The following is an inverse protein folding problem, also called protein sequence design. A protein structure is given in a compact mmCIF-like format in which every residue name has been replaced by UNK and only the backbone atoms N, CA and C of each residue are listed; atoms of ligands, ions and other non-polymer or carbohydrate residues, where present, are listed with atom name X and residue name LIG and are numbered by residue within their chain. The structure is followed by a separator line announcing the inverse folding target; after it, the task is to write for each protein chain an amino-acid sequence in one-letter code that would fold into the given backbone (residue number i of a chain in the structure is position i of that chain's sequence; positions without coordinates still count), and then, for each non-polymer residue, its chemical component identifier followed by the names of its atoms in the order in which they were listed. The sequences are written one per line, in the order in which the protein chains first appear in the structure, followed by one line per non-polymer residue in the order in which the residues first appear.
data_IF_603583265975
#
_entry.id   IF_603583265975
#
_cell.length_a   1.000
_cell.length_b   1.000
_cell.length_c   1.000
_cell.angle_alpha   90.00
_cell.angle_beta   90.00
_cell.angle_gamma   90.00
#
_symmetry.space_group_name_H-M   'P 1'
#
loop_
_entity.id
_entity.type
_entity.pdbx_description
1 polymer ?
#
# COMPACT_ATOMS: atom_id res chain seq x y z
N UNK A 1 -10.29 -49.16 22.15
CA UNK A 1 -10.55 -48.00 21.73
C UNK A 1 -9.57 -47.34 21.23
N UNK A 2 -9.56 -47.54 20.27
CA UNK A 2 -8.19 -46.83 19.00
C UNK A 2 -8.40 -45.36 18.99
N UNK A 3 -7.88 -44.12 19.03
CA UNK A 3 -7.69 -43.09 19.04
C UNK A 3 -7.74 -42.89 17.50
N UNK A 4 -8.04 -41.99 17.26
CA UNK A 4 -8.16 -41.35 15.64
C UNK A 4 -6.76 -40.10 15.66
N UNK A 5 -6.18 -40.89 14.37
CA UNK A 5 -4.50 -40.05 14.12
C UNK A 5 -4.90 -38.99 13.97
N UNK A 6 -4.50 -37.83 14.34
CA UNK A 6 -4.78 -36.92 13.87
C UNK A 6 -3.61 -36.56 12.54
N UNK A 7 -4.16 -36.86 11.22
CA UNK A 7 -3.37 -36.48 10.21
C UNK A 7 -3.01 -34.68 10.76
N UNK A 8 -1.48 -34.26 10.12
CA UNK A 8 -1.11 -33.16 10.60
C UNK A 8 -1.41 -32.19 9.11
N UNK A 9 -2.30 -31.91 9.20
CA UNK A 9 -2.75 -30.85 7.51
C UNK A 9 -1.52 -30.49 7.32
N UNK A 10 -0.92 -30.70 6.03
CA UNK A 10 0.45 -29.83 5.59
C UNK A 10 0.03 -28.65 5.43
N UNK A 11 0.76 -27.55 6.26
CA UNK A 11 0.60 -26.20 6.21
C UNK A 11 0.90 -25.67 4.97
N UNK A 12 0.04 -25.66 4.20
CA UNK A 12 -0.49 -24.48 2.88
C UNK A 12 0.82 -23.49 3.83
N UNK A 13 1.70 -22.89 2.55
CA UNK A 13 2.74 -21.76 2.58
C UNK A 13 2.35 -20.53 3.46
N UNK A 14 2.21 -20.36 4.99
CA UNK A 14 1.36 -19.55 5.88
C UNK A 14 1.08 -17.81 4.94
N UNK A 15 0.08 -17.81 4.18
CA UNK A 15 0.34 -16.08 3.90
C UNK A 15 0.93 -14.70 4.83
N UNK A 16 1.94 -14.43 4.03
CA UNK A 16 2.45 -13.86 4.81
C UNK A 16 1.98 -12.72 5.74
N UNK A 17 1.67 -12.84 7.15
CA UNK A 17 0.93 -11.60 7.87
C UNK A 17 1.61 -10.37 8.06
N UNK A 18 1.17 -9.70 6.67
CA UNK A 18 1.48 -8.61 6.53
C UNK A 18 1.12 -7.43 7.32
N UNK A 19 0.26 -8.14 8.78
CA UNK A 19 0.18 -6.89 9.61
C UNK A 19 1.27 -7.48 11.25
N UNK A 20 1.94 -8.68 10.64
CA UNK A 20 3.50 -8.53 11.60
C UNK A 20 3.87 -7.73 11.69
N UNK A 21 4.21 -7.10 12.87
CA UNK A 21 5.58 -6.05 13.12
C UNK A 21 7.20 -7.03 13.10
N UNK A 22 7.03 -7.92 12.25
CA UNK A 22 8.36 -9.13 12.00
C UNK A 22 8.41 -9.05 10.72
N UNK A 23 7.54 -8.25 10.38
CA UNK A 23 7.35 -8.80 8.41
C UNK A 23 8.21 -7.73 7.86
N UNK A 24 9.01 -7.55 6.80
CA UNK A 24 9.67 -6.74 6.21
C UNK A 24 8.66 -5.29 5.89
N UNK A 25 9.09 -4.29 5.93
CA UNK A 25 8.58 -2.91 5.65
C UNK A 25 7.97 -2.96 4.53
N UNK A 26 6.10 -2.65 4.49
CA UNK A 26 5.67 -3.71 3.66
C UNK A 26 5.60 -1.35 2.92
N UNK A 27 5.97 -1.79 1.69
CA UNK A 27 5.47 -0.41 0.31
C UNK A 27 4.08 -0.44 0.19
N UNK A 28 3.51 0.58 0.52
CA UNK A 28 2.40 0.74 0.16
C UNK A 28 2.19 1.79 -1.30
N UNK A 29 1.76 1.62 -2.62
CA UNK A 29 1.85 1.87 -3.86
C UNK A 29 0.23 2.47 -3.94
N UNK A 30 -0.06 4.08 -3.92
CA UNK A 30 -1.03 4.87 -4.30
C UNK A 30 -0.95 4.93 -5.51
N UNK A 31 -2.28 4.95 -6.39
CA UNK A 31 -2.28 5.68 -7.65
C UNK A 31 -3.99 6.77 -6.98
N UNK A 32 -3.90 7.85 -7.46
CA UNK A 32 -4.67 8.89 -7.74
C UNK A 32 -4.85 9.56 -8.66
N UNK A 33 -5.71 9.47 -9.34
CA UNK A 33 -6.89 9.54 -10.97
C UNK A 33 -7.81 10.31 -10.59
N UNK A 34 -7.70 12.14 -11.17
CA UNK A 34 -8.50 13.08 -11.40
C UNK A 34 -8.52 13.82 -11.93
N UNK A 35 -9.57 14.59 -11.89
CA UNK A 35 -8.91 15.81 -12.62
C UNK A 35 -8.18 16.86 -12.33
N UNK A 36 -7.68 17.32 -13.61
CA UNK A 36 -6.66 17.86 -13.24
C UNK A 36 -6.51 19.80 -13.28
N UNK A 37 -6.88 19.60 -11.37
CA UNK A 37 -7.08 21.06 -10.82
C UNK A 37 -6.09 21.85 -10.65
N UNK A 38 -5.93 23.00 -10.15
CA UNK A 38 -4.79 23.91 -9.66
C UNK A 38 -5.04 23.13 -8.46
N UNK A 39 -3.65 23.44 -7.65
CA UNK A 39 -3.49 22.55 -6.78
C UNK A 39 -3.83 21.17 -5.78
N UNK A 40 -4.33 20.69 -7.04
CA UNK A 40 -4.30 19.15 -6.71
C UNK A 40 -3.50 18.51 -6.05
N UNK A 41 -2.42 18.25 -6.89
CA UNK A 41 -1.01 17.70 -6.24
C UNK A 41 -0.36 18.09 -4.70
N UNK A 42 -0.49 19.45 -4.83
CA UNK A 42 -0.16 20.22 -3.30
C UNK A 42 -1.63 19.88 -1.77
N UNK A 43 -2.19 19.38 -2.35
CA UNK A 43 -3.82 18.91 -1.28
C UNK A 43 -3.60 17.57 -1.65
N UNK A 44 -2.97 16.78 -1.87
CA UNK A 44 -2.78 15.25 -1.87
C UNK A 44 -1.77 15.41 -1.24
N UNK A 45 -0.57 15.89 -1.57
CA UNK A 45 0.68 15.96 -0.62
C UNK A 45 0.56 16.34 1.10
N UNK A 46 -0.60 17.26 1.23
CA UNK A 46 -0.91 17.88 1.96
C UNK A 46 -1.41 16.72 3.16
N UNK A 47 -2.44 15.96 2.35
CA UNK A 47 -3.61 15.61 3.15
C UNK A 47 -2.51 13.81 3.15
N UNK A 48 -1.46 13.24 2.61
CA UNK A 48 -0.30 12.70 3.35
C UNK A 48 0.41 13.42 4.38
N UNK A 49 0.81 13.96 4.22
CA UNK A 49 1.70 15.04 4.99
C UNK A 49 1.26 14.84 6.55
N UNK A 50 -0.05 15.04 6.20
CA UNK A 50 -0.97 14.99 7.82
C UNK A 50 -1.43 13.60 8.38
N UNK A 51 -1.09 12.43 7.67
CA UNK A 51 -1.24 11.21 8.20
C UNK A 51 0.12 10.58 8.33
N UNK A 52 0.99 11.49 8.18
CA UNK A 52 2.43 10.83 8.69
C UNK A 52 3.15 9.83 7.70
N UNK A 53 2.39 9.90 5.95
CA UNK A 53 2.63 9.36 5.17
C UNK A 53 3.84 10.01 4.13
N UNK A 54 5.14 9.58 4.19
CA UNK A 54 6.35 10.67 3.25
C UNK A 54 6.51 9.35 2.17
N UNK A 55 6.56 9.65 0.95
CA UNK A 55 6.29 8.90 -0.11
C UNK A 55 7.69 9.27 -0.32
N UNK A 56 8.62 8.02 -0.72
CA UNK A 56 9.80 8.10 -0.96
C UNK A 56 9.90 7.82 -2.68
N UNK A 57 8.57 7.77 -3.45
CA UNK A 57 8.78 8.03 -5.42
C UNK A 57 7.54 8.42 -5.40
N UNK A 58 7.09 9.38 -6.06
CA UNK A 58 6.48 10.64 -6.83
C UNK A 58 6.60 10.56 -7.87
N UNK A 59 5.17 9.90 -8.77
CA UNK A 59 5.13 10.76 -10.10
C UNK A 59 4.20 11.10 -10.87
N UNK A 60 4.19 12.03 -11.49
CA UNK A 60 3.00 12.27 -11.87
C UNK A 60 2.67 13.15 -13.29
N UNK A 61 1.80 12.05 -14.00
CA UNK A 61 1.73 12.78 -15.54
C UNK A 61 0.20 13.66 -15.09
N UNK A 62 0.53 14.34 -16.39
CA UNK A 62 -0.94 14.81 -16.72
C UNK A 62 -1.48 14.27 -18.21
N UNK A 63 -2.79 13.67 -18.21
CA UNK A 63 -2.77 13.17 -19.49
C UNK A 63 -4.46 14.15 -19.83
N UNK A 64 -4.26 14.53 -21.13
CA UNK A 64 -5.58 15.83 -21.22
C UNK A 64 -6.21 16.88 -20.27
N UNK A 65 -7.35 16.15 -19.74
CA UNK A 65 -7.86 17.21 -18.74
C UNK A 65 -7.79 16.08 -17.29
N UNK A 66 -6.89 14.94 -17.23
CA UNK A 66 -6.76 14.20 -15.98
C UNK A 66 -5.24 14.37 -15.48
N UNK A 67 -5.04 14.30 -14.25
CA UNK A 67 -3.97 14.24 -13.57
C UNK A 67 -3.52 12.94 -13.09
N UNK A 68 -2.56 12.01 -12.78
CA UNK A 68 -2.61 10.56 -12.53
C UNK A 68 -1.36 11.06 -11.74
N UNK A 69 -1.37 10.30 -10.50
CA UNK A 69 -0.72 10.60 -8.99
C UNK A 69 -0.01 9.43 -8.36
N UNK A 70 1.30 8.69 -9.15
CA UNK A 70 1.47 7.53 -8.57
C UNK A 70 2.58 7.97 -7.42
N UNK A 71 2.38 6.95 -6.54
CA UNK A 71 3.06 7.46 -4.85
C UNK A 71 3.56 6.55 -3.99
N UNK A 72 4.99 6.01 -3.90
CA UNK A 72 4.88 4.86 -2.88
C UNK A 72 5.27 5.13 -1.84
N UNK A 73 5.03 4.74 -0.63
CA UNK A 73 5.40 4.52 0.59
C UNK A 73 5.92 3.46 1.43
N UNK A 74 6.96 3.73 1.87
CA UNK A 74 7.87 2.60 2.45
C UNK A 74 7.14 2.51 4.13
N UNK A 75 6.46 3.17 4.77
CA UNK A 75 6.56 2.67 6.20
C UNK A 75 5.19 2.79 6.71
N UNK A 76 4.54 1.42 6.61
CA UNK A 76 3.33 1.12 7.24
C UNK A 76 3.43 0.37 8.24
#
# INVERSE_FOLDING_TARGET
MSMPNLEAVTAASQRPDNWSSSNAPCCARYQIVAEAEPALLCQVLNLLAMQYLIPHQLTVVQQESTLIIDLHVARL
#
